data_IF_069440782132
#
_entry.id   IF_069440782132
#
_cell.length_a   1.000
_cell.length_b   1.000
_cell.length_c   1.000
_cell.angle_alpha   90.00
_cell.angle_beta   90.00
_cell.angle_gamma   90.00
#
_symmetry.space_group_name_H-M   'P 1'
#
loop_
_entity.id
_entity.type
_entity.pdbx_description
1 polymer ?
#
# COMPACT_ATOMS: atom_id res chain seq x y z
N UNK A 1 15.63 7.88 2.00
CA UNK A 1 13.70 8.18 3.18
C UNK A 1 13.09 8.02 2.18
N UNK A 2 12.12 7.09 2.13
CA UNK A 2 10.61 7.12 1.45
C UNK A 2 9.73 8.62 1.39
N UNK A 3 9.66 9.04 0.74
CA UNK A 3 8.51 9.75 0.59
C UNK A 3 7.44 10.65 0.70
N UNK A 4 7.07 9.32 0.30
CA UNK A 4 5.43 8.71 -0.14
C UNK A 4 5.17 8.44 1.14
N UNK A 5 3.37 9.09 1.76
CA UNK A 5 2.66 8.66 2.91
C UNK A 5 2.05 7.41 2.05
N UNK A 6 2.62 6.01 2.44
CA UNK A 6 1.50 5.15 2.10
C UNK A 6 0.54 4.95 2.75
N UNK A 7 0.42 5.06 4.02
CA UNK A 7 -0.72 4.64 4.79
C UNK A 7 -2.21 5.87 4.38
N UNK A 8 -2.25 7.18 4.02
CA UNK A 8 -2.45 7.72 3.32
C UNK A 8 -3.24 7.14 1.73
N UNK A 9 -2.29 7.12 0.98
CA UNK A 9 -2.70 6.88 -0.32
C UNK A 9 -3.19 5.39 -0.40
N UNK A 10 -3.24 4.37 0.20
CA UNK A 10 -3.87 3.41 0.47
C UNK A 10 -5.16 3.35 0.81
N UNK A 11 -5.38 4.32 1.67
CA UNK A 11 -6.50 4.77 2.20
C UNK A 11 -7.65 5.44 1.35
N UNK A 12 -6.66 6.27 0.67
CA UNK A 12 -7.43 7.11 -0.64
C UNK A 12 -7.59 6.01 -1.76
N UNK A 13 -7.21 5.17 -2.01
CA UNK A 13 -7.00 4.13 -2.91
C UNK A 13 -8.64 3.35 -2.72
N UNK A 14 -8.29 2.67 -1.16
CA UNK A 14 -9.55 2.26 -0.99
C UNK A 14 -11.00 2.50 -0.81
N UNK A 15 -11.08 4.03 -0.84
CA UNK A 15 -11.92 4.84 -0.87
C UNK A 15 -12.67 5.03 -2.15
N UNK A 16 -11.48 5.31 -3.30
CA UNK A 16 -11.98 5.26 -4.59
C UNK A 16 -12.53 4.10 -4.93
N UNK A 17 -11.79 2.72 -4.61
CA UNK A 17 -12.52 1.42 -5.12
C UNK A 17 -13.74 1.41 -4.70
N UNK A 18 -14.56 1.93 -3.62
CA UNK A 18 -15.64 1.78 -2.76
C UNK A 18 -15.08 0.57 -1.68
N UNK A 19 -13.91 0.21 -1.41
CA UNK A 19 -13.68 -0.81 -0.69
C UNK A 19 -13.27 -0.91 1.17
N UNK A 20 -12.84 -1.59 1.25
CA UNK A 20 -12.27 -1.42 2.89
C UNK A 20 -10.76 -2.09 3.33
N UNK A 21 -10.09 -1.64 3.72
CA UNK A 21 -8.54 -2.25 3.90
C UNK A 21 -8.77 -3.84 4.79
N UNK A 22 -10.13 -4.48 5.24
CA UNK A 22 -10.34 -5.53 5.88
C UNK A 22 -10.38 -6.48 5.06
N UNK A 23 -11.38 -6.02 3.66
CA UNK A 23 -11.58 -6.17 2.87
C UNK A 23 -10.72 -6.73 1.77
N UNK A 24 -9.63 -5.75 1.46
CA UNK A 24 -8.42 -5.86 0.40
C UNK A 24 -7.77 -6.78 1.51
N UNK A 25 -7.69 -6.90 2.72
CA UNK A 25 -6.54 -8.01 3.01
C UNK A 25 -7.41 -9.50 3.16
N UNK A 26 -8.41 -9.51 2.91
CA UNK A 26 -9.20 -10.89 2.81
C UNK A 26 -8.61 -11.44 1.50
N UNK A 27 -8.91 -10.28 0.21
CA UNK A 27 -8.76 -10.99 -1.33
C UNK A 27 -7.55 -11.42 -1.66
N UNK A 28 -6.53 -10.45 -0.43
CA UNK A 28 -5.26 -11.11 -0.91
C UNK A 28 -4.73 -11.76 -0.14
N UNK A 29 -5.55 -12.78 0.49
CA UNK A 29 -5.08 -13.85 1.36
C UNK A 29 -4.09 -13.36 2.81
N UNK A 30 -4.56 -12.39 3.29
CA UNK A 30 -3.83 -11.90 4.71
C UNK A 30 -4.72 -11.36 5.44
N UNK A 31 -4.10 -10.86 6.74
CA UNK A 31 -5.13 -11.10 7.80
C UNK A 31 -4.78 -8.66 7.76
N UNK A 32 -5.88 -8.49 8.06
CA UNK A 32 -6.53 -6.56 8.72
C UNK A 32 -5.04 -6.27 9.46
N UNK A 33 -4.54 -6.93 10.16
CA UNK A 33 -3.46 -6.66 11.03
C UNK A 33 -2.46 -6.84 10.40
N UNK A 34 -2.29 -7.33 9.59
CA UNK A 34 -1.17 -7.24 8.56
C UNK A 34 -0.56 -6.14 7.83
N UNK A 35 -2.38 -6.24 7.52
CA UNK A 35 -1.80 -4.53 6.27
C UNK A 35 -1.67 -3.45 6.88
N UNK A 36 -2.64 -3.18 8.52
CA UNK A 36 -2.23 -2.14 9.02
C UNK A 36 -0.85 -1.79 9.35
N UNK A 37 -0.23 -2.59 10.03
CA UNK A 37 1.35 -3.24 10.06
C UNK A 37 1.75 -2.51 8.55
N UNK A 38 1.71 -3.08 7.37
CA UNK A 38 2.13 -3.03 6.45
C UNK A 38 1.94 -1.24 6.09
N UNK A 39 1.19 -0.75 6.08
CA UNK A 39 0.85 0.66 5.02
C UNK A 39 1.62 1.85 6.65
N UNK A 40 1.57 1.43 7.80
CA UNK A 40 2.30 2.16 8.97
C UNK A 40 3.90 2.17 8.79
N UNK A 41 4.18 0.81 7.85
CA UNK A 41 5.78 1.34 8.17
C UNK A 41 6.31 1.97 7.00
N UNK A 42 7.18 2.90 7.22
CA UNK A 42 8.12 4.19 6.79
C UNK A 42 9.22 3.09 6.03
N UNK A 43 9.58 1.83 5.93
CA UNK A 43 10.52 1.15 5.37
C UNK A 43 10.16 -0.30 5.16
N UNK A 44 10.58 -0.82 4.32
CA UNK A 44 10.28 -1.88 3.71
C UNK A 44 9.27 -2.51 3.05
N UNK A 45 8.66 -1.49 2.60
CA UNK A 45 7.12 -1.19 1.89
C UNK A 45 6.90 -2.30 1.04
N UNK A 46 7.64 -2.08 -0.06
CA UNK A 46 7.40 -2.70 -1.70
C UNK A 46 7.61 -4.38 -1.41
N UNK A 47 6.95 -4.63 -0.83
CA UNK A 47 6.86 -6.68 -0.71
C UNK A 47 5.64 -6.88 -1.53
N UNK A 48 5.91 -8.20 -2.03
CA UNK A 48 5.01 -9.06 -2.30
C UNK A 48 3.31 -8.55 -2.12
N UNK A 49 3.00 -8.80 -0.76
CA UNK A 49 1.73 -7.93 -0.01
C UNK A 49 0.94 -7.08 -0.57
N UNK A 50 2.19 -5.87 -0.57
CA UNK A 50 1.69 -4.39 -1.05
C UNK A 50 1.45 -4.59 -2.92
N UNK A 51 2.20 -5.31 -3.43
CA UNK A 51 1.94 -5.72 -5.13
C UNK A 51 0.42 -6.46 -5.19
N UNK A 52 0.46 -6.92 -4.91
CA UNK A 52 -0.81 -7.81 -4.68
C UNK A 52 -2.31 -7.20 -4.50
N UNK A 53 -2.15 -6.03 -2.88
CA UNK A 53 -3.06 -4.85 -3.16
C UNK A 53 -3.11 -4.31 -3.62
N UNK A 54 -2.25 -3.61 -4.51
CA UNK A 54 -2.43 -2.81 -5.70
C UNK A 54 -3.27 -3.21 -7.07
N UNK A 55 -2.79 -4.46 -7.02
CA UNK A 55 -3.49 -5.39 -8.71
C UNK A 55 -4.82 -5.16 -8.23
N UNK A 56 -4.95 -5.58 -6.75
CA UNK A 56 -6.59 -6.18 -6.85
C UNK A 56 -7.55 -4.28 -6.60
N UNK A 57 -6.52 -3.67 -6.32
CA UNK A 57 -7.12 -1.99 -6.71
C UNK A 57 -7.38 -1.34 -8.22
N UNK A 58 -7.02 -2.42 -8.96
CA UNK A 58 -7.03 -1.92 -10.94
C UNK A 58 -5.54 -1.34 -10.66
N UNK A 59 -4.05 -1.13 -9.84
CA UNK A 59 -2.95 0.00 -9.87
C UNK A 59 -1.63 -1.12 -10.28
N UNK A 60 -1.17 -0.72 -11.31
CA UNK A 60 0.39 -1.07 -11.50
C UNK A 60 1.21 -0.15 -10.68
N UNK A 61 2.63 -1.07 -10.22
CA UNK A 61 3.32 -0.17 -9.17
C UNK A 61 4.19 -0.05 -10.19
N UNK A 62 4.89 1.30 -10.57
CA UNK A 62 5.88 2.28 -11.36
C UNK A 62 6.70 2.88 -9.53
N UNK A 63 8.07 2.94 -9.72
CA UNK A 63 8.51 3.41 -8.93
C UNK A 63 9.82 4.73 -9.16
N UNK A 64 9.56 5.98 -8.82
CA UNK A 64 10.35 6.81 -9.01
C UNK A 64 11.65 7.44 -7.62
N UNK A 65 12.62 7.36 -8.48
CA UNK A 65 13.75 7.95 -7.44
C UNK A 65 13.94 9.58 -7.71
N UNK A 66 14.24 10.04 -6.58
CA UNK A 66 14.60 11.58 -6.34
C UNK A 66 16.15 11.57 -5.52
N UNK A 67 16.88 12.34 -6.13
CA UNK A 67 18.26 12.74 -5.32
C UNK A 67 17.50 13.16 -4.07
N UNK A 68 18.33 12.81 -2.85
CA UNK A 68 18.64 13.51 -1.73
C UNK A 68 18.92 14.62 -1.57
N UNK A 69 18.21 15.31 -0.79
CA UNK A 69 18.54 17.43 -0.41
C UNK A 69 19.81 16.50 0.84
N UNK A 70 20.27 17.05 1.19
CA UNK A 70 21.46 17.21 1.44
C UNK A 70 21.41 18.48 2.67
#
# INVERSE_FOLDING_TARGET
MLKNNIEVDVKVKCIEAATTQAKLAEEVGTTPSYVNRLIKKKDGIVNNTFLQMLEKLGYDVELTYVKREI
#
